data_IF_420118916750
#
_entry.id   IF_420118916750
#
_cell.length_a   1.000
_cell.length_b   1.000
_cell.length_c   1.000
_cell.angle_alpha   90.00
_cell.angle_beta   90.00
_cell.angle_gamma   90.00
#
_symmetry.space_group_name_H-M   'P 1'
#
loop_
_entity.id
_entity.type
_entity.pdbx_description
1 polymer ?
#
# COMPACT_ATOMS: atom_id res chain seq x y z
N UNK A 1 -10.15 7.05 11.19
CA UNK A 1 -10.61 6.43 9.87
C UNK A 1 -12.38 6.64 10.15
N UNK A 2 -12.78 5.99 9.40
CA UNK A 2 -14.38 6.16 8.88
C UNK A 2 -14.70 4.47 8.81
N UNK A 3 -15.95 3.87 9.45
CA UNK A 3 -16.70 2.82 8.81
C UNK A 3 -16.25 2.50 6.88
N UNK A 4 -16.90 3.21 6.20
CA UNK A 4 -16.56 2.71 4.97
C UNK A 4 -15.31 2.84 4.26
N UNK A 5 -13.86 2.87 5.30
CA UNK A 5 -12.45 2.39 5.09
C UNK A 5 -12.00 0.61 5.42
N UNK A 6 -13.32 0.19 5.79
CA UNK A 6 -13.68 -1.48 6.49
C UNK A 6 -13.29 -2.34 5.45
N UNK A 7 -13.02 -3.37 5.73
CA UNK A 7 -12.26 -3.85 6.78
C UNK A 7 -11.03 -3.09 6.92
N UNK A 8 -10.37 -2.89 7.99
CA UNK A 8 -9.22 -1.55 8.48
C UNK A 8 -8.59 -2.84 9.27
N UNK A 9 -6.93 -2.43 8.86
CA UNK A 9 -6.18 -3.27 10.53
C UNK A 9 -4.92 -2.02 10.25
N UNK A 10 -4.67 -2.03 11.73
CA UNK A 10 -3.49 -0.93 12.04
C UNK A 10 -2.37 -1.56 12.07
N UNK A 11 -1.21 -1.36 11.54
CA UNK A 11 -0.03 -1.88 11.64
C UNK A 11 0.91 -0.93 12.48
N UNK A 12 1.48 -2.11 13.41
CA UNK A 12 2.56 -1.72 14.76
C UNK A 12 4.14 -2.01 14.07
N UNK A 13 4.89 -1.40 14.64
CA UNK A 13 6.19 -1.62 14.69
C UNK A 13 6.84 -1.71 15.84
N UNK A 14 7.73 -2.58 16.69
CA UNK A 14 8.76 -2.24 17.48
C UNK A 14 9.75 -3.59 17.86
N UNK A 15 10.09 -3.64 18.48
CA UNK A 15 11.13 -4.88 18.92
C UNK A 15 10.89 -5.13 20.69
N UNK A 16 9.73 -4.98 21.08
CA UNK A 16 9.25 -5.38 22.44
C UNK A 16 8.24 -6.00 22.27
N UNK A 17 8.12 -7.27 22.73
CA UNK A 17 6.75 -8.03 22.44
C UNK A 17 5.66 -7.69 23.47
N UNK A 18 5.91 -7.57 24.58
CA UNK A 18 5.06 -7.01 25.78
C UNK A 18 4.67 -6.02 25.29
N UNK A 19 5.26 -4.84 25.04
CA UNK A 19 5.14 -3.33 25.49
C UNK A 19 4.02 -3.27 23.44
N UNK A 20 4.22 -4.12 22.41
CA UNK A 20 4.02 -4.55 21.32
C UNK A 20 2.52 -4.73 21.64
N UNK A 21 2.09 -5.75 22.44
CA UNK A 21 0.77 -6.40 22.53
C UNK A 21 -0.01 -5.70 23.35
N UNK A 22 1.00 -4.33 24.71
CA UNK A 22 0.12 -3.44 25.67
C UNK A 22 -0.92 -2.31 24.19
N UNK A 23 0.17 -2.31 23.22
CA UNK A 23 0.10 -1.53 22.12
C UNK A 23 -0.96 -1.23 21.35
N UNK A 24 -1.22 -2.71 21.02
CA UNK A 24 -2.45 -3.42 20.41
C UNK A 24 -3.61 -3.55 20.75
N UNK A 25 -3.20 -3.76 22.28
CA UNK A 25 -4.31 -3.59 23.40
C UNK A 25 -5.39 -2.59 23.04
N UNK A 26 -4.57 -1.26 23.42
CA UNK A 26 -5.13 0.17 23.51
C UNK A 26 -5.45 0.69 22.40
N UNK A 27 -5.01 -0.01 20.99
CA UNK A 27 -5.53 0.26 20.00
C UNK A 27 -6.67 -0.13 19.51
N UNK A 28 -7.14 -1.17 20.07
CA UNK A 28 -8.34 -2.03 19.85
C UNK A 28 -9.56 -1.52 20.19
N UNK A 29 -8.96 -1.46 22.04
CA UNK A 29 -10.01 -0.58 23.11
C UNK A 29 -10.57 0.65 22.40
N UNK A 30 -9.38 1.32 21.63
CA UNK A 30 -9.59 2.69 21.50
C UNK A 30 -10.37 3.06 19.92
N UNK A 31 -9.80 2.07 19.24
CA UNK A 31 -10.66 2.40 17.60
C UNK A 31 -10.80 0.95 16.94
N UNK A 32 -10.86 0.13 17.61
CA UNK A 32 -11.87 -1.27 16.99
C UNK A 32 -11.33 -1.93 15.51
N UNK A 33 -9.94 -1.76 15.11
CA UNK A 33 -9.69 -2.13 14.00
C UNK A 33 -10.00 -3.27 13.57
N UNK A 34 -10.64 -4.07 12.57
CA UNK A 34 -11.09 -5.27 11.84
C UNK A 34 -9.74 -6.64 12.41
N UNK A 35 -8.35 -5.66 12.24
CA UNK A 35 -7.26 -6.88 12.58
C UNK A 35 -5.80 -5.75 12.96
N UNK A 36 -5.13 -6.50 13.91
CA UNK A 36 -3.43 -5.92 14.25
C UNK A 36 -2.96 -6.65 13.33
N UNK A 37 -1.88 -5.35 12.66
CA UNK A 37 -0.70 -6.16 11.56
C UNK A 37 0.35 -5.72 11.85
N UNK A 38 1.35 -6.67 12.01
CA UNK A 38 2.77 -6.68 12.63
C UNK A 38 3.88 -6.29 11.87
N UNK A 39 4.33 -5.13 11.52
CA UNK A 39 5.59 -4.77 10.14
C UNK A 39 7.35 -5.25 10.65
N UNK A 40 7.08 -6.67 9.87
CA UNK A 40 8.73 -7.10 9.86
C UNK A 40 9.52 -6.71 8.22
N UNK A 41 8.68 -5.93 7.71
CA UNK A 41 9.39 -5.25 6.26
C UNK A 41 10.11 -4.18 5.87
N UNK A 42 9.78 -2.94 7.27
CA UNK A 42 10.29 -1.55 6.98
C UNK A 42 11.99 -1.59 6.67
N UNK A 43 11.95 -1.03 5.51
CA UNK A 43 13.70 -0.55 5.52
C UNK A 43 14.05 0.22 5.96
N UNK A 44 13.51 1.42 6.90
CA UNK A 44 13.66 2.93 7.01
C UNK A 44 14.53 2.26 8.54
N UNK A 45 15.85 3.52 8.10
CA UNK A 45 16.98 3.49 9.29
C UNK A 45 16.66 3.54 10.34
N UNK A 46 15.52 4.57 10.55
CA UNK A 46 15.24 4.83 11.71
C UNK A 46 14.43 3.98 12.71
N UNK A 47 13.70 3.28 11.66
CA UNK A 47 12.97 1.27 12.14
C UNK A 47 14.04 0.62 12.50
N UNK A 48 15.00 0.24 11.73
CA UNK A 48 15.84 -0.87 11.85
C UNK A 48 17.17 -0.43 12.97
N UNK A 49 17.42 0.57 12.91
CA UNK A 49 18.11 1.16 14.02
C UNK A 49 17.81 0.91 15.50
N UNK A 50 16.28 0.65 15.44
CA UNK A 50 15.62 0.74 16.68
C UNK A 50 15.39 -1.16 16.86
N UNK A 51 16.01 -1.87 16.42
CA UNK A 51 16.08 -3.34 15.55
C UNK A 51 14.32 -3.75 15.71
N UNK A 52 13.75 -3.02 14.88
CA UNK A 52 12.22 -2.93 14.81
C UNK A 52 11.97 -3.27 12.88
N UNK A 53 10.98 -3.82 12.61
CA UNK A 53 10.84 -3.92 11.08
C UNK A 53 11.70 -5.20 10.34
N UNK A 54 12.16 -4.41 9.12
CA UNK A 54 12.83 -5.72 8.73
C UNK A 54 14.46 -6.49 9.08
N UNK A 55 14.90 -5.33 10.57
CA UNK A 55 15.77 -6.18 10.73
C UNK A 55 15.84 -7.36 12.27
N UNK A 56 14.21 -7.38 12.28
CA UNK A 56 14.04 -8.72 13.14
C UNK A 56 14.17 -10.17 12.05
N UNK A 57 14.32 -9.79 10.46
CA UNK A 57 14.27 -10.90 10.11
C UNK A 57 15.88 -11.91 9.79
N UNK A 58 17.01 -10.79 10.94
CA UNK A 58 17.75 -11.17 11.21
C UNK A 58 18.36 -12.08 12.94
N UNK A 59 17.10 -11.89 13.13
CA UNK A 59 17.43 -12.66 14.81
C UNK A 59 15.79 -12.93 14.54
N UNK A 60 15.42 -14.14 14.39
CA UNK A 60 14.17 -14.59 14.34
C UNK A 60 14.02 -15.40 15.86
N UNK A 61 14.69 -15.51 17.05
CA UNK A 61 14.17 -15.63 18.22
C UNK A 61 13.07 -14.30 18.85
N UNK A 62 14.00 -12.93 18.57
CA UNK A 62 13.35 -12.01 18.57
C UNK A 62 12.24 -11.60 17.87
N UNK A 63 11.89 -11.95 16.95
CA UNK A 63 11.53 -12.12 15.71
C UNK A 63 10.07 -12.70 16.48
N UNK A 64 10.14 -13.73 16.97
CA UNK A 64 9.29 -14.83 17.59
C UNK A 64 8.57 -14.12 19.06
N UNK A 65 9.32 -13.72 19.69
CA UNK A 65 9.02 -12.82 20.50
C UNK A 65 7.84 -11.66 20.85
N UNK A 66 8.06 -11.09 19.94
CA UNK A 66 7.41 -10.31 18.93
C UNK A 66 6.08 -10.29 18.70
N UNK A 67 6.35 -11.58 18.08
CA UNK A 67 4.89 -12.08 17.58
C UNK A 67 3.97 -12.67 18.52
N UNK A 68 4.51 -13.27 19.70
CA UNK A 68 4.20 -13.73 20.54
C UNK A 68 3.48 -12.88 21.49
N UNK A 69 4.21 -11.79 21.95
CA UNK A 69 4.02 -10.93 22.61
C UNK A 69 2.73 -9.88 22.26
N UNK A 70 2.36 -9.81 20.97
CA UNK A 70 0.91 -8.89 20.24
C UNK A 70 0.42 -9.71 20.20
N UNK A 71 0.22 -11.29 19.47
CA UNK A 71 -0.93 -12.37 19.80
C UNK A 71 -1.26 -12.54 20.96
N UNK A 72 -0.78 -12.81 22.17
CA UNK A 72 -1.38 -12.80 23.54
C UNK A 72 -1.47 -11.86 23.85
N UNK A 73 -0.89 -10.50 23.67
CA UNK A 73 -1.63 -9.71 24.31
C UNK A 73 -3.12 -8.81 23.70
N UNK A 74 -3.41 -9.18 22.40
CA UNK A 74 -4.78 -9.46 22.03
C UNK A 74 -5.72 -10.66 21.65
N UNK A 75 -5.14 -11.91 22.72
CA UNK A 75 -5.92 -13.33 22.45
C UNK A 75 -7.42 -13.16 23.19
N UNK A 76 -7.62 -12.52 24.16
CA UNK A 76 -8.60 -11.69 24.82
C UNK A 76 -9.69 -11.30 24.27
N UNK A 77 -9.63 -10.44 23.22
CA UNK A 77 -10.10 -9.31 22.40
C UNK A 77 -10.99 -10.09 20.61
N UNK A 78 -10.56 -11.30 20.04
CA UNK A 78 -10.78 -11.83 19.32
C UNK A 78 -10.13 -11.33 17.96
N UNK A 79 -9.91 -10.33 18.31
CA UNK A 79 -8.99 -9.82 16.74
C UNK A 79 -7.87 -10.31 16.01
N UNK A 80 -7.98 -10.54 14.81
CA UNK A 80 -6.72 -11.11 14.32
C UNK A 80 -5.91 -10.99 14.15
N UNK A 81 -4.24 -11.37 14.34
CA UNK A 81 -3.04 -10.94 14.21
C UNK A 81 -2.25 -11.14 13.10
N UNK A 82 -2.08 -10.32 12.09
CA UNK A 82 -0.82 -10.42 10.82
C UNK A 82 0.27 -9.77 10.61
N UNK A 83 0.75 -10.31 9.74
CA UNK A 83 2.44 -9.97 9.53
C UNK A 83 2.68 -9.38 8.38
N UNK A 84 3.69 -8.46 8.20
CA UNK A 84 3.92 -8.32 7.14
C UNK A 84 5.26 -8.08 6.68
N UNK A 85 6.36 -8.32 5.87
CA UNK A 85 7.95 -9.35 6.05
C UNK A 85 8.16 -9.07 4.26
N UNK A 86 9.36 -8.88 4.20
CA UNK A 86 10.19 -9.08 3.11
C UNK A 86 11.00 -10.45 3.09
N UNK A 87 11.42 -10.93 1.74
CA UNK A 87 11.71 -12.19 1.82
C UNK A 87 13.17 -12.49 2.24
N UNK A 88 13.76 -11.89 3.30
CA UNK A 88 14.88 -11.63 3.89
C UNK A 88 15.93 -10.12 4.17
N UNK A 89 16.69 -10.27 4.66
CA UNK A 89 17.43 -9.51 4.98
C UNK A 89 18.56 -8.52 3.83
N UNK A 90 18.82 -10.11 3.06
CA UNK A 90 19.88 -9.51 1.38
C UNK A 90 20.07 -10.84 0.62
N UNK A 91 20.70 -10.74 0.06
CA UNK A 91 20.78 -12.23 -1.25
C UNK A 91 21.63 -13.12 -0.60
N UNK A 92 21.81 -12.55 0.52
CA UNK A 92 23.00 -14.13 1.32
C UNK A 92 22.12 -14.34 2.18
N UNK A 93 21.00 -13.75 2.72
CA UNK A 93 20.13 -14.38 3.95
C UNK A 93 18.66 -14.03 3.36
N UNK A 94 18.11 -14.88 3.10
CA UNK A 94 16.68 -14.94 2.26
C UNK A 94 16.22 -16.03 3.15
N UNK A 95 15.50 -15.87 4.09
CA UNK A 95 14.98 -16.53 5.08
C UNK A 95 13.27 -17.11 5.24
N UNK A 96 12.33 -16.09 3.84
CA UNK A 96 11.12 -15.84 4.21
C UNK A 96 10.01 -17.50 4.71
N UNK A 97 10.89 -18.43 4.22
CA UNK A 97 9.75 -19.53 4.29
C UNK A 97 10.01 -20.25 6.00
N UNK A 98 11.58 -19.96 6.51
CA UNK A 98 11.54 -19.94 8.17
C UNK A 98 10.76 -18.97 9.03
N UNK A 99 10.93 -17.97 8.41
CA UNK A 99 10.17 -16.61 9.16
C UNK A 99 8.87 -17.11 8.87
N UNK A 100 8.05 -17.26 8.04
CA UNK A 100 6.56 -17.68 7.63
C UNK A 100 6.57 -18.95 8.95
N UNK A 101 7.29 -19.99 9.03
CA UNK A 101 6.83 -21.21 9.69
C UNK A 101 6.65 -20.72 11.26
N UNK A 102 7.71 -19.36 11.48
CA UNK A 102 7.58 -18.98 13.14
C UNK A 102 6.85 -18.23 13.13
N UNK A 103 6.29 -17.52 12.25
CA UNK A 103 4.97 -16.70 12.34
C UNK A 103 3.56 -17.57 12.74
N UNK A 104 3.49 -18.35 12.02
CA UNK A 104 2.55 -19.36 11.71
C UNK A 104 2.22 -20.18 13.49
N UNK A 105 3.48 -20.51 13.87
CA UNK A 105 3.65 -20.98 15.11
C UNK A 105 3.27 -20.10 16.30
N UNK A 106 4.14 -19.06 15.83
CA UNK A 106 3.23 -17.83 16.86
C UNK A 106 2.16 -17.67 16.76
N UNK A 107 0.64 -18.19 16.38
CA UNK A 107 -0.52 -17.76 16.26
C UNK A 107 -0.70 -16.84 15.09
N UNK A 108 -0.11 -16.16 13.92
CA UNK A 108 -0.21 -14.98 13.34
C UNK A 108 -1.37 -15.96 12.54
N UNK A 109 -2.21 -15.47 11.68
CA UNK A 109 -3.27 -15.42 10.95
C UNK A 109 -3.45 -15.87 9.46
N UNK A 110 -2.66 -14.76 9.00
CA UNK A 110 -2.41 -14.08 7.40
C UNK A 110 -0.90 -13.51 7.30
N UNK A 111 -0.22 -13.74 6.64
CA UNK A 111 1.24 -13.15 6.27
C UNK A 111 1.52 -12.51 4.66
N UNK A 112 1.71 -10.86 4.47
CA UNK A 112 2.05 -10.59 3.39
C UNK A 112 3.55 -10.15 3.42
N UNK A 113 3.67 -10.88 2.46
CA UNK A 113 5.06 -11.32 1.71
C UNK A 113 5.31 -9.94 0.87
N UNK A 114 6.88 -9.59 0.45
CA UNK A 114 6.97 -8.61 -0.11
C UNK A 114 8.48 -9.29 -0.75
N UNK A 115 7.93 -9.66 -2.17
CA UNK A 115 9.27 -10.40 -3.00
C UNK A 115 10.22 -9.40 -3.23
N UNK A 116 11.22 -8.87 -2.32
CA UNK A 116 12.66 -8.39 -1.88
C UNK A 116 12.70 -8.51 -0.79
N UNK A 117 14.21 -8.73 -0.38
CA UNK A 117 15.41 -8.50 0.54
C UNK A 117 14.90 -7.00 1.08
N UNK A 118 15.59 -6.41 2.66
CA UNK A 118 15.29 -4.96 2.63
C UNK A 118 16.64 -4.47 1.72
N UNK A 119 17.75 -5.39 1.38
CA UNK A 119 18.82 -4.68 0.84
C UNK A 119 18.44 -4.05 -0.46
N UNK A 120 17.75 -4.94 -0.94
CA UNK A 120 16.99 -4.61 -2.55
C UNK A 120 16.23 -2.69 -2.62
N UNK A 121 15.66 -2.54 -1.44
CA UNK A 121 14.94 -1.64 -1.24
C UNK A 121 13.55 -1.85 -2.12
N UNK A 122 13.82 -1.23 -3.16
CA UNK A 122 12.71 -1.37 -3.87
C UNK A 122 12.88 -1.50 -5.89
N UNK A 123 14.57 -1.74 -5.81
CA UNK A 123 16.01 -2.23 -7.25
C UNK A 123 15.26 -3.73 -7.26
N UNK A 124 15.71 -3.59 -8.54
CA UNK A 124 15.73 -5.53 -9.50
C UNK A 124 13.73 -5.57 -9.64
N UNK A 125 13.60 -7.17 -9.69
CA UNK A 125 12.04 -6.76 -9.74
C UNK A 125 11.98 -7.74 -8.17
N UNK A 126 10.47 -7.77 -7.92
CA UNK A 126 10.08 -8.68 -6.78
C UNK A 126 10.52 -10.18 -7.20
N UNK A 127 10.79 -11.05 -6.36
CA UNK A 127 10.49 -12.36 -6.60
C UNK A 127 9.55 -13.67 -6.20
N UNK A 128 8.74 -13.57 -7.31
CA UNK A 128 7.48 -14.53 -6.93
C UNK A 128 7.55 -15.98 -6.57
N UNK A 129 8.92 -16.55 -6.97
CA UNK A 129 8.98 -17.60 -6.45
C UNK A 129 9.31 -17.90 -5.08
N UNK A 130 9.77 -16.96 -4.72
CA UNK A 130 10.37 -17.01 -2.69
C UNK A 130 8.78 -16.81 -2.32
N UNK A 131 7.71 -15.89 -2.92
CA UNK A 131 6.76 -15.97 -2.29
C UNK A 131 5.74 -16.92 -2.57
N UNK A 132 6.12 -17.89 -3.67
CA UNK A 132 5.10 -19.07 -3.75
C UNK A 132 5.79 -20.35 -2.78
N UNK A 133 7.14 -20.38 -2.91
CA UNK A 133 7.44 -21.06 -1.86
C UNK A 133 6.86 -21.08 -0.40
N UNK A 134 6.97 -19.61 -0.23
CA UNK A 134 6.08 -19.45 1.25
C UNK A 134 4.56 -19.58 1.36
N UNK A 135 4.00 -19.37 0.48
CA UNK A 135 2.54 -19.88 0.29
C UNK A 135 2.12 -21.38 0.23
N UNK A 136 3.28 -21.95 0.28
CA UNK A 136 2.98 -23.71 -0.05
C UNK A 136 3.67 -23.85 1.46
N UNK A 137 4.22 -23.64 1.87
CA UNK A 137 4.97 -24.07 3.12
C UNK A 137 4.29 -24.06 4.38
N UNK A 138 3.38 -22.58 4.42
CA UNK A 138 2.32 -22.61 5.93
C UNK A 138 1.08 -22.83 4.82
N UNK A 139 0.14 -23.14 6.08
CA UNK A 139 -1.65 -22.95 6.24
C UNK A 139 -2.24 -22.36 6.32
N UNK A 140 -1.36 -21.30 6.70
CA UNK A 140 -2.34 -19.53 6.84
C UNK A 140 -2.20 -18.88 5.96
N UNK A 141 -3.35 -18.06 5.46
CA UNK A 141 -3.27 -17.03 4.25
C UNK A 141 -1.85 -16.22 3.76
N UNK A 142 -1.44 -16.41 2.72
CA UNK A 142 -0.41 -15.64 2.26
C UNK A 142 -0.76 -14.84 1.11
N UNK A 143 -0.36 -13.61 1.70
CA UNK A 143 -0.71 -12.29 0.45
C UNK A 143 0.31 -12.09 -0.34
N UNK A 144 0.63 -11.98 -1.69
CA UNK A 144 1.76 -11.95 -2.37
C UNK A 144 2.08 -10.31 -2.90
N UNK A 145 3.13 -9.48 -2.17
CA UNK A 145 3.03 -8.11 -2.91
C UNK A 145 4.94 -7.82 -3.08
N UNK A 146 4.30 -7.18 -4.73
CA UNK A 146 5.26 -6.58 -5.20
C UNK A 146 5.40 -6.56 -6.46
N UNK A 147 5.63 -5.42 -7.75
CA UNK A 147 5.49 -5.36 -9.01
C UNK A 147 4.26 -5.95 -9.58
N UNK A 148 2.89 -5.04 -9.02
CA UNK A 148 1.85 -5.81 -9.22
C UNK A 148 1.28 -3.96 -9.89
N UNK A 149 1.18 -3.58 -10.88
CA UNK A 149 0.47 -2.40 -11.63
C UNK A 149 -1.30 -2.62 -11.98
N UNK A 150 -2.19 -3.90 -12.36
CA UNK A 150 -3.02 -3.64 -13.18
C UNK A 150 -3.69 -5.68 -12.56
N UNK A 151 -5.04 -5.66 -13.62
CA UNK A 151 -5.59 -6.86 -13.38
C UNK A 151 -4.28 -7.59 -14.17
N UNK A 152 -3.86 -7.96 -15.43
CA UNK A 152 -3.16 -8.61 -15.78
C UNK A 152 -1.97 -9.37 -14.50
N UNK A 153 -1.57 -7.86 -13.54
CA UNK A 153 -0.23 -8.82 -13.08
C UNK A 153 -0.57 -9.81 -12.02
N UNK A 154 -2.15 -9.25 -11.53
CA UNK A 154 -2.64 -10.09 -10.43
C UNK A 154 -2.91 -11.06 -10.77
N UNK A 155 -3.56 -11.80 -12.63
CA UNK A 155 -3.75 -13.49 -13.05
C UNK A 155 -2.78 -13.49 -13.15
N UNK A 156 -1.66 -13.17 -13.64
CA UNK A 156 -0.35 -14.03 -13.62
C UNK A 156 0.16 -14.69 -12.70
N UNK A 157 0.41 -13.63 -11.54
CA UNK A 157 0.69 -14.00 -9.95
C UNK A 157 0.31 -15.02 -9.52
N UNK A 158 -1.38 -14.75 -9.61
CA UNK A 158 -2.28 -15.97 -9.16
C UNK A 158 -2.02 -17.36 -9.73
N UNK A 159 -2.11 -17.37 -10.80
CA UNK A 159 -1.57 -18.80 -11.88
C UNK A 159 -0.14 -19.17 -11.39
N UNK A 160 1.03 -18.38 -10.88
CA UNK A 160 2.25 -18.99 -10.95
C UNK A 160 2.15 -19.11 -9.37
N UNK A 161 1.28 -19.24 -8.45
CA UNK A 161 1.83 -19.33 -6.89
C UNK A 161 0.02 -19.85 -6.16
N UNK A 162 0.10 -20.17 -4.95
CA UNK A 162 -0.88 -20.30 -4.50
C UNK A 162 -1.55 -19.06 -2.98
N UNK A 163 -0.72 -18.29 -3.53
CA UNK A 163 -1.16 -16.78 -2.48
C UNK A 163 -2.61 -16.60 -2.29
N UNK A 164 -3.48 -16.30 -1.32
CA UNK A 164 -4.78 -16.05 -1.12
C UNK A 164 -5.18 -14.65 -1.59
N UNK A 165 -4.12 -13.61 -1.88
CA UNK A 165 -4.40 -12.29 -1.75
C UNK A 165 -3.36 -12.10 -2.66
N UNK A 166 -3.30 -10.70 -3.24
CA UNK A 166 -2.46 -9.43 -4.07
C UNK A 166 -2.35 -8.65 -3.12
N UNK A 167 -1.79 -8.01 -2.77
CA UNK A 167 -1.44 -6.95 -2.48
C UNK A 167 -0.99 -5.37 -3.31
N UNK A 168 -1.83 -4.77 -4.02
CA UNK A 168 -0.77 -3.83 -4.68
C UNK A 168 -0.63 -2.50 -3.68
N UNK A 169 0.47 -2.04 -4.02
CA UNK A 169 1.65 -0.80 -3.30
C UNK A 169 1.37 0.36 -4.37
N UNK A 170 2.72 0.96 -4.61
CA UNK A 170 2.56 1.72 -5.44
C UNK A 170 1.90 2.23 -6.44
N UNK A 171 1.33 1.07 -7.36
CA UNK A 171 0.11 1.45 -8.15
C UNK A 171 -0.62 2.58 -7.95
N UNK A 172 -1.84 2.04 -6.66
CA UNK A 172 -2.78 2.73 -6.27
C UNK A 172 -2.19 3.96 -5.44
N UNK A 173 -0.96 4.13 -5.14
CA UNK A 173 -0.89 6.00 -5.34
C UNK A 173 -0.80 6.87 -6.44
N UNK A 174 -0.81 5.87 -7.74
CA UNK A 174 -0.89 7.00 -8.70
C UNK A 174 -2.32 6.59 -9.37
N UNK A 175 -2.52 5.90 -9.33
CA UNK A 175 -3.74 4.74 -9.83
C UNK A 175 -4.82 4.42 -8.81
N UNK A 176 -5.81 5.54 -8.14
CA UNK A 176 -6.91 4.82 -7.19
C UNK A 176 -7.94 3.77 -7.91
N UNK A 177 -8.41 3.42 -9.01
CA UNK A 177 -8.79 2.50 -9.47
C UNK A 177 -8.23 1.69 -10.22
N UNK A 178 -6.94 1.45 -9.62
CA UNK A 178 -6.26 0.17 -9.61
C UNK A 178 -6.98 -1.24 -9.61
N UNK A 179 -7.73 -1.05 -8.09
CA UNK A 179 -8.55 -2.35 -7.54
C UNK A 179 -10.07 -2.49 -8.41
N UNK A 180 -10.55 -1.55 -8.67
CA UNK A 180 -11.70 -1.45 -9.78
C UNK A 180 -11.26 -2.51 -10.99
N UNK A 181 -10.18 -2.31 -11.61
CA UNK A 181 -9.66 -2.38 -13.34
C UNK A 181 -9.13 -3.41 -12.89
N UNK A 182 -8.31 -3.92 -12.00
CA UNK A 182 -8.12 -5.47 -11.60
C UNK A 182 -9.21 -6.31 -11.60
N UNK A 183 -10.02 -5.61 -10.50
CA UNK A 183 -11.26 -6.67 -10.76
C UNK A 183 -12.28 -6.76 -11.85
N UNK A 184 -12.40 -6.06 -12.72
CA UNK A 184 -12.65 -5.82 -14.03
C UNK A 184 -12.22 -7.06 -15.15
N UNK A 185 -10.57 -7.07 -15.12
CA UNK A 185 -9.64 -7.76 -15.57
C UNK A 185 -10.30 -9.34 -15.51
N UNK A 186 -9.84 -9.70 -14.18
CA UNK A 186 -10.14 -10.71 -13.59
C UNK A 186 -11.45 -11.37 -13.84
N UNK A 187 -12.71 -10.64 -14.48
CA UNK A 187 -14.08 -10.75 -14.22
C UNK A 187 -14.10 -11.23 -15.79
N UNK A 188 -13.66 -10.53 -16.55
CA UNK A 188 -13.78 -9.84 -18.10
C UNK A 188 -12.88 -10.65 -19.46
N UNK A 189 -11.49 -10.46 -18.66
CA UNK A 189 -10.43 -11.31 -19.46
C UNK A 189 -10.16 -9.62 -20.07
N UNK A 190 -10.57 -8.89 -20.04
CA UNK A 190 -10.31 -7.10 -20.76
C UNK A 190 -9.80 -6.31 -20.10
N UNK A 191 -9.25 -5.54 -20.23
CA UNK A 191 -8.62 -4.31 -19.23
C UNK A 191 -9.44 -3.27 -19.55
N UNK A 192 -10.26 -2.17 -18.90
CA UNK A 192 -11.48 -1.51 -18.98
C UNK A 192 -10.37 -0.27 -19.29
N UNK A 193 -11.42 0.68 -19.75
CA UNK A 193 -10.79 1.77 -20.13
C UNK A 193 -10.36 2.56 -19.35
N UNK A 194 -9.16 3.58 -19.23
CA UNK A 194 -8.89 4.19 -17.64
C UNK A 194 -9.82 5.84 -17.42
N UNK A 195 -9.68 5.91 -16.78
CA UNK A 195 -10.55 6.98 -16.03
C UNK A 195 -9.95 7.84 -16.94
N UNK A 196 -11.37 8.97 -17.07
CA UNK A 196 -11.37 10.02 -17.94
C UNK A 196 -10.30 10.80 -17.39
N UNK A 197 -10.10 12.03 -17.76
CA UNK A 197 -9.14 13.12 -16.92
C UNK A 197 -9.99 13.68 -16.15
N UNK A 198 -11.46 14.08 -16.59
CA UNK A 198 -12.13 14.91 -15.22
C UNK A 198 -12.93 13.68 -14.49
N UNK A 199 -12.82 12.21 -14.59
CA UNK A 199 -12.90 11.70 -13.31
C UNK A 199 -11.48 11.92 -12.53
N UNK A 200 -10.82 12.13 -13.06
CA UNK A 200 -9.26 12.24 -12.15
C UNK A 200 -9.55 13.24 -11.25
N UNK A 201 -9.94 14.76 -12.14
CA UNK A 201 -10.14 16.08 -11.45
C UNK A 201 -11.18 16.29 -10.23
N UNK A 202 -11.81 15.52 -10.36
CA UNK A 202 -13.50 14.75 -9.77
C UNK A 202 -13.15 14.39 -8.56
N UNK A 203 -12.42 13.20 -8.69
CA UNK A 203 -11.28 12.34 -7.60
C UNK A 203 -10.41 13.18 -7.12
N UNK A 204 -9.69 14.08 -7.09
CA UNK A 204 -8.52 14.65 -6.54
C UNK A 204 -9.14 15.81 -5.73
N UNK A 205 -10.30 16.50 -6.22
CA UNK A 205 -11.17 17.25 -5.59
C UNK A 205 -11.63 17.04 -4.38
N UNK A 206 -12.34 15.67 -4.53
CA UNK A 206 -12.71 15.20 -3.42
C UNK A 206 -12.16 14.60 -2.65
N UNK A 207 -10.83 14.04 -2.72
CA UNK A 207 -9.72 13.78 -1.87
C UNK A 207 -9.66 14.96 -1.17
N UNK A 208 -8.86 16.29 -1.47
CA UNK A 208 -8.78 17.34 -0.92
C UNK A 208 -9.76 17.79 0.03
N UNK A 209 -10.99 18.14 -0.43
CA UNK A 209 -12.51 18.11 0.96
C UNK A 209 -12.31 16.77 1.90
N UNK A 210 -12.41 15.96 1.23
CA UNK A 210 -12.18 14.66 2.78
C UNK A 210 -11.23 15.08 3.48
N UNK A 211 -10.00 15.41 3.26
CA UNK A 211 -9.04 15.78 3.90
C UNK A 211 -8.90 17.26 4.91
N UNK A 212 -9.35 18.04 4.18
CA UNK A 212 -9.87 19.42 4.79
C UNK A 212 -10.67 19.05 5.93
N UNK A 213 -12.22 18.30 5.54
CA UNK A 213 -13.32 18.30 6.51
C UNK A 213 -12.62 17.23 7.83
N UNK A 214 -11.60 16.91 7.66
CA UNK A 214 -11.24 15.62 9.01
C UNK A 214 -10.15 16.19 9.12
N UNK A 215 -9.76 17.95 9.36
CA UNK A 215 -8.53 17.73 10.10
C UNK A 215 -8.75 19.13 10.63
N UNK A 216 -8.45 19.25 12.03
CA UNK A 216 -8.45 20.44 12.91
C UNK A 216 -7.18 21.82 12.09
N UNK A 217 -6.56 21.99 11.37
CA UNK A 217 -5.53 22.61 10.47
C UNK A 217 -6.24 23.48 9.15
N UNK A 218 -6.44 24.41 8.93
CA UNK A 218 -6.78 25.35 8.28
C UNK A 218 -6.67 24.65 6.38
N UNK A 219 -7.63 24.80 5.44
CA UNK A 219 -7.22 24.75 4.17
C UNK A 219 -5.73 25.10 3.33
N UNK A 220 -5.51 25.60 3.58
CA UNK A 220 -3.99 26.38 3.47
C UNK A 220 -2.50 25.11 3.94
N UNK A 221 -2.80 24.60 5.22
CA UNK A 221 -2.44 23.52 5.46
C UNK A 221 -2.04 22.21 4.98
N UNK A 222 -3.35 21.92 5.07
CA UNK A 222 -4.00 20.59 4.61
C UNK A 222 -3.49 20.74 2.91
N UNK A 223 -3.96 21.45 2.14
CA UNK A 223 -3.15 21.70 0.71
C UNK A 223 -1.78 21.58 0.62
N UNK A 224 -1.44 22.20 0.74
CA UNK A 224 0.22 21.72 1.14
C UNK A 224 0.75 20.52 1.96
N UNK A 225 -0.15 19.64 2.42
CA UNK A 225 0.41 17.87 2.27
C UNK A 225 -0.04 17.06 1.28
N UNK A 226 -1.38 17.80 0.79
CA UNK A 226 -1.84 16.74 -0.40
C UNK A 226 -1.20 17.20 -1.61
N UNK A 227 -0.32 18.15 -2.09
CA UNK A 227 1.19 18.47 -2.87
C UNK A 227 1.28 16.93 -3.50
N UNK A 228 2.22 16.36 -2.52
CA UNK A 228 2.92 15.30 -2.93
C UNK A 228 2.04 14.31 -3.57
N UNK A 229 0.90 14.07 -3.00
CA UNK A 229 -0.18 12.59 -3.62
C UNK A 229 -1.25 13.32 -4.98
N UNK A 230 -1.53 14.74 -4.99
CA UNK A 230 -1.78 15.35 -5.95
C UNK A 230 -0.86 15.13 -7.17
N UNK A 231 0.32 15.73 -6.84
CA UNK A 231 1.26 15.12 -8.08
C UNK A 231 1.59 13.61 -8.27
N UNK A 232 1.71 13.04 -7.86
CA UNK A 232 1.12 11.26 -8.36
C UNK A 232 0.34 10.86 -8.68
N UNK A 233 -1.02 11.46 -8.81
CA UNK A 233 -1.84 11.25 -9.72
C UNK A 233 -2.16 12.26 -11.05
N UNK A 234 -1.33 12.50 -10.99
CA UNK A 234 -1.24 13.37 -12.73
C UNK A 234 0.09 12.57 -13.24
N UNK A 235 0.28 11.39 -12.78
CA UNK A 235 1.04 10.21 -13.47
C UNK A 235 0.10 9.93 -14.76
N UNK A 236 0.65 9.00 -15.78
CA UNK A 236 0.20 9.17 -16.73
C UNK A 236 -1.09 9.99 -17.40
N UNK A 237 -1.51 11.55 -17.13
CA UNK A 237 -2.09 12.38 -17.51
C UNK A 237 -1.51 12.59 -18.90
N UNK A 238 -1.99 13.01 -19.76
CA UNK A 238 -1.20 14.16 -21.01
C UNK A 238 -1.05 16.17 -20.20
N UNK A 239 0.33 16.10 -20.57
CA UNK A 239 0.57 17.44 -19.69
C UNK A 239 1.25 17.37 -18.13
N UNK A 240 1.28 16.08 -17.92
CA UNK A 240 1.14 15.87 -16.39
C UNK A 240 2.63 16.44 -15.76
N UNK A 241 3.83 16.67 -16.34
CA UNK A 241 4.63 17.42 -15.74
C UNK A 241 4.28 19.40 -15.90
N UNK A 242 3.80 19.78 -16.39
CA UNK A 242 2.66 20.66 -16.39
C UNK A 242 2.44 20.78 -14.80
N UNK A 243 0.60 20.12 -14.79
CA UNK A 243 0.24 19.72 -13.73
C UNK A 243 1.19 20.08 -12.37
N UNK A 244 1.95 19.24 -12.28
CA UNK A 244 2.90 18.92 -11.15
C UNK A 244 3.31 20.08 -10.67
N UNK A 245 3.83 20.99 -11.46
CA UNK A 245 4.43 22.44 -11.69
C UNK A 245 3.16 23.29 -10.43
N UNK A 246 2.32 23.14 -11.11
CA UNK A 246 1.02 23.88 -10.63
C UNK A 246 0.67 23.27 -9.11
N UNK A 247 0.89 22.32 -9.28
CA UNK A 247 0.65 21.58 -8.07
C UNK A 247 1.16 21.18 -6.54
N UNK A 248 2.30 21.93 -7.36
CA UNK A 248 3.50 22.48 -6.13
C UNK A 248 3.27 23.14 -5.23
N UNK A 249 2.65 24.13 -5.74
CA UNK A 249 2.40 24.96 -4.81
C UNK A 249 1.09 25.42 -4.42
N UNK A 250 0.14 24.89 -5.26
CA UNK A 250 -1.19 25.11 -4.51
C UNK A 250 -1.37 25.22 -3.41
N UNK A 251 -2.63 25.84 -2.73
CA UNK A 251 -2.77 26.20 -1.29
C UNK A 251 -4.50 25.98 -1.08
N UNK A 252 -5.00 25.83 -2.19
CA UNK A 252 -6.71 25.77 -2.13
C UNK A 252 -7.65 24.72 -2.43
N UNK A 253 -8.62 24.38 -2.65
CA UNK A 253 -9.37 23.33 -3.48
C UNK A 253 -9.61 24.48 -4.75
N UNK A 254 -9.87 25.91 -4.63
CA UNK A 254 -9.78 26.53 -5.60
C UNK A 254 -9.63 26.70 -6.47
N UNK A 255 -7.99 26.67 -6.33
CA UNK A 255 -7.14 26.37 -7.19
C UNK A 255 -6.64 25.15 -7.91
N UNK A 256 -7.09 24.51 -7.35
CA UNK A 256 -7.13 22.73 -7.76
C UNK A 256 -8.27 23.03 -9.13
N UNK A 257 -9.52 23.34 -8.87
CA UNK A 257 -10.26 23.73 -9.78
C UNK A 257 -10.15 24.61 -11.04
N UNK A 258 -9.48 25.88 -10.57
CA UNK A 258 -8.60 26.93 -11.89
C UNK A 258 -7.85 25.67 -12.50
N UNK A 259 -6.62 24.76 -12.01
CA UNK A 259 -5.61 24.11 -12.94
C UNK A 259 -6.57 23.31 -13.42
N UNK A 260 -7.51 22.43 -13.33
CA UNK A 260 -8.49 21.45 -13.83
C UNK A 260 -8.88 22.20 -14.88
N UNK A 261 -9.71 23.35 -14.97
CA UNK A 261 -10.52 23.75 -15.67
C UNK A 261 -9.16 24.16 -17.12
N UNK A 262 -7.99 25.18 -16.94
CA UNK A 262 -7.29 25.31 -17.86
C UNK A 262 -6.45 23.94 -18.50
N UNK A 263 -6.37 23.36 -17.63
CA UNK A 263 -5.76 21.70 -18.67
C UNK A 263 -6.76 21.42 -19.11
N UNK A 264 -8.13 21.12 -19.14
CA UNK A 264 -8.67 20.58 -19.96
C UNK A 264 -9.19 21.13 -21.13
N UNK A 265 -9.44 22.28 -20.88
CA UNK A 265 -9.10 23.58 -22.38
C UNK A 265 -8.32 23.67 -23.26
N UNK A 266 -6.84 23.06 -22.54
CA UNK A 266 -5.36 22.72 -23.53
C UNK A 266 -5.69 21.70 -23.67
N UNK A 267 -6.35 20.34 -23.30
CA UNK A 267 -6.57 19.14 -23.84
C UNK A 267 -7.41 19.23 -25.12
N UNK A 268 -8.62 19.65 -24.78
CA UNK A 268 -9.62 20.07 -25.88
C UNK A 268 -9.24 21.00 -27.16
N UNK A 269 -8.19 22.38 -26.77
CA UNK A 269 -7.65 23.19 -28.07
C UNK A 269 -6.55 21.95 -28.68
N UNK A 270 -5.96 21.34 -28.35
CA UNK A 270 -5.07 20.06 -29.00
C UNK A 270 -5.57 19.07 -29.47
N UNK A 271 -6.36 18.95 -29.12
CA UNK A 271 -7.44 17.76 -30.10
C UNK A 271 -8.13 17.87 -31.23
N UNK A 272 -8.63 19.31 -31.03
CA UNK A 272 -9.10 20.01 -32.03
C UNK A 272 -8.33 20.35 -33.34
N UNK A 273 -7.13 20.86 -32.66
CA UNK A 273 -5.80 21.37 -34.11
C UNK A 273 -4.87 19.95 -34.33
N UNK A 274 -5.50 18.97 -33.86
CA UNK A 274 -5.16 17.57 -34.28
C UNK A 274 -5.65 17.30 -35.17
N UNK A 275 -7.09 16.96 -35.42
CA UNK A 275 -7.72 16.71 -36.46
C UNK A 275 -7.94 17.58 -37.68
N UNK A 276 -7.51 19.09 -37.04
CA UNK A 276 -7.60 19.76 -38.41
C UNK A 276 -6.32 20.06 -39.37
N UNK A 277 -5.07 18.95 -38.83
CA UNK A 277 -4.11 18.47 -39.41
C UNK A 277 -3.77 17.18 -40.45
N UNK A 278 -4.96 16.55 -39.98
CA UNK A 278 -5.33 14.98 -40.28
C UNK A 278 -6.44 14.94 -42.00
N UNK A 279 -7.28 16.33 -41.80
CA UNK A 279 -7.87 16.65 -42.99
C UNK A 279 -6.93 17.40 -43.87
#
# INVERSE_FOLDING_TARGET
FDDVQRPLGVQLFGADGVRMGEAARKIIDWKQPDFIDINFGCPVNKVVAKNGGSSLLKNCPLLAEVATGVVEGVAATGVPVTAKMRTGWDSQNVNAVEVAHILEDCGIQAIAVHGRTRAQGYSGEADWEVIGQVAEAVKIPVIGNGDVAGGADVEVRRAQTRVRGIMIGRAAMTNPWVFQEARHFLKHGVQPLPARIEDRFTFMRRHCQMAIARSTRGEFEVMRAMRSRLMHYTKSIPGGKHLRNRFAQITSVMELDDIAADHLDHVAQRMLGAERIAE
#
